data_IF_058861116565
#
_entry.id   IF_058861116565
#
_cell.length_a   1.000
_cell.length_b   1.000
_cell.length_c   1.000
_cell.angle_alpha   90.00
_cell.angle_beta   90.00
_cell.angle_gamma   90.00
#
_symmetry.space_group_name_H-M   'P 1'
#
loop_
_entity.id
_entity.type
_entity.pdbx_description
1 polymer ?
#
# COMPACT_ATOMS: atom_id res chain seq x y z
N UNK A 1 -18.89 -12.75 0.52
CA UNK A 1 -18.53 -13.81 0.76
C UNK A 1 -16.66 -13.98 0.60
N UNK A 2 -16.29 -14.78 0.98
CA UNK A 2 -14.77 -15.38 1.17
C UNK A 2 -14.54 -15.76 -0.33
N UNK A 3 -15.39 -16.46 -1.10
CA UNK A 3 -15.13 -17.15 -2.43
C UNK A 3 -15.80 -15.86 -3.69
N UNK A 4 -16.83 -15.12 -3.24
CA UNK A 4 -16.96 -13.65 -4.25
C UNK A 4 -15.48 -12.77 -4.26
N UNK A 5 -14.61 -12.47 -2.95
CA UNK A 5 -13.47 -11.63 -3.20
C UNK A 5 -12.07 -12.34 -3.74
N UNK A 6 -12.31 -14.41 -3.63
CA UNK A 6 -11.65 -14.64 -4.59
C UNK A 6 -12.00 -14.69 -6.09
N UNK A 7 -13.53 -14.53 -6.19
CA UNK A 7 -13.54 -14.66 -7.99
C UNK A 7 -13.28 -13.36 -8.60
N UNK A 8 -13.60 -12.25 -7.73
CA UNK A 8 -13.30 -11.02 -7.87
C UNK A 8 -11.87 -10.30 -8.11
N UNK A 9 -11.07 -11.39 -6.91
CA UNK A 9 -9.73 -11.08 -7.53
C UNK A 9 -9.16 -11.70 -8.97
N UNK A 10 -9.26 -13.10 -9.02
CA UNK A 10 -8.98 -13.67 -10.00
C UNK A 10 -9.56 -12.77 -11.15
N UNK A 11 -10.81 -12.31 -11.57
CA UNK A 11 -11.09 -11.28 -12.49
C UNK A 11 -9.68 -9.88 -12.81
N UNK A 12 -9.98 -9.24 -11.62
CA UNK A 12 -8.88 -8.31 -11.90
C UNK A 12 -7.88 -8.89 -12.26
N UNK A 13 -7.15 -10.30 -11.58
CA UNK A 13 -6.11 -10.49 -11.89
C UNK A 13 -5.64 -10.84 -13.52
N UNK A 14 -6.73 -11.12 -14.08
CA UNK A 14 -7.20 -11.92 -15.42
C UNK A 14 -6.33 -10.61 -16.79
N UNK A 15 -7.11 -9.53 -16.03
CA UNK A 15 -7.78 -8.18 -16.60
C UNK A 15 -5.91 -7.23 -16.51
N UNK A 16 -5.65 -7.49 -15.16
CA UNK A 16 -4.44 -6.61 -15.25
C UNK A 16 -3.27 -7.65 -16.10
N UNK A 17 -3.22 -8.70 -15.42
CA UNK A 17 -1.87 -9.04 -16.53
C UNK A 17 -2.18 -9.59 -18.16
N UNK A 18 -3.13 -8.85 -18.50
CA UNK A 18 -3.47 -8.40 -20.00
C UNK A 18 -3.38 -6.95 -20.78
N UNK A 19 -3.13 -6.38 -19.35
CA UNK A 19 -2.79 -4.95 -19.29
C UNK A 19 -1.22 -4.05 -19.73
N UNK A 20 -1.74 -3.76 -21.33
CA UNK A 20 -0.46 -2.96 -21.85
C UNK A 20 0.78 -4.00 -22.25
N UNK A 21 0.92 -5.34 -22.41
CA UNK A 21 2.15 -5.71 -22.10
C UNK A 21 3.14 -5.66 -22.84
N UNK A 22 3.07 -4.87 -24.35
CA UNK A 22 3.84 -4.16 -24.92
C UNK A 22 4.68 -3.04 -24.22
N UNK A 23 3.97 -2.49 -23.25
CA UNK A 23 4.71 -1.08 -22.81
C UNK A 23 5.65 -1.58 -21.81
N UNK A 24 6.99 -1.07 -21.42
CA UNK A 24 7.97 -1.36 -21.04
C UNK A 24 7.91 -1.15 -19.37
N UNK A 25 6.88 0.08 -18.70
CA UNK A 25 6.45 0.04 -17.84
C UNK A 25 5.32 -1.20 -17.23
N UNK A 26 4.34 -1.36 -18.12
CA UNK A 26 4.03 -2.79 -17.20
C UNK A 26 4.15 -4.01 -17.78
N UNK A 27 5.48 -4.11 -18.54
CA UNK A 27 6.17 -5.71 -18.06
C UNK A 27 6.01 -6.32 -17.27
N UNK A 28 5.11 -7.13 -16.78
CA UNK A 28 5.28 -8.52 -15.58
C UNK A 28 6.48 -8.91 -15.39
N UNK A 29 6.84 -9.25 -16.34
CA UNK A 29 8.57 -10.23 -16.21
C UNK A 29 10.16 -9.09 -15.72
N UNK A 30 9.29 -7.80 -15.63
CA UNK A 30 10.47 -6.89 -14.91
C UNK A 30 9.70 -6.82 -13.52
N UNK A 31 10.72 -7.06 -12.71
CA UNK A 31 10.61 -6.99 -10.96
C UNK A 31 9.40 -5.52 -10.84
N UNK A 32 9.88 -4.52 -11.21
CA UNK A 32 9.24 -2.86 -11.32
C UNK A 32 7.79 -3.53 -11.49
N UNK A 33 7.41 -4.03 -13.36
CA UNK A 33 6.04 -4.10 -14.07
C UNK A 33 5.19 -5.03 -12.56
N UNK A 34 6.13 -6.19 -12.10
CA UNK A 34 5.13 -6.70 -11.00
C UNK A 34 4.45 -5.88 -9.56
N UNK A 35 5.42 -4.77 -9.73
CA UNK A 35 4.78 -4.09 -8.39
C UNK A 35 3.83 -3.74 -9.05
N UNK A 36 3.88 -2.82 -10.15
CA UNK A 36 3.16 -1.57 -10.92
C UNK A 36 2.02 -2.95 -10.74
N UNK A 37 1.59 -3.93 -11.59
CA UNK A 37 0.42 -4.95 -11.64
C UNK A 37 -0.20 -4.80 -9.97
N UNK A 38 0.70 -5.74 -9.20
CA UNK A 38 0.38 -5.68 -7.89
C UNK A 38 -0.25 -4.22 -7.02
N UNK A 39 -0.44 -3.22 -7.19
CA UNK A 39 -0.90 -1.69 -6.95
C UNK A 39 -1.84 -1.69 -7.95
N UNK A 40 -2.14 -1.55 -9.00
CA UNK A 40 -2.85 -1.89 -9.79
C UNK A 40 -4.73 -2.92 -9.75
N UNK A 41 -3.97 -4.19 -9.43
CA UNK A 41 -5.01 -4.76 -8.93
C UNK A 41 -5.68 -4.50 -7.66
N UNK A 42 -4.51 -4.25 -6.16
CA UNK A 42 -4.88 -3.67 -4.86
C UNK A 42 -6.30 -2.90 -5.19
N UNK A 43 -5.93 -1.70 -5.88
CA UNK A 43 -6.62 -0.24 -5.89
C UNK A 43 -7.99 -0.56 -6.89
N UNK A 44 -8.07 -1.32 -7.81
CA UNK A 44 -9.14 -1.64 -8.38
C UNK A 44 -9.93 -3.18 -7.00
N UNK A 45 -9.20 -3.96 -6.43
CA UNK A 45 -10.24 -4.90 -5.49
C UNK A 45 -10.53 -3.38 -4.29
N UNK A 46 -9.86 -2.77 -3.67
CA UNK A 46 -10.47 -1.48 -2.68
C UNK A 46 -11.73 -1.25 -3.60
N UNK A 47 -11.48 -0.47 -4.57
CA UNK A 47 -12.83 -0.08 -5.27
C UNK A 47 -13.77 -0.59 -5.31
N UNK A 48 -13.61 -1.90 -5.64
CA UNK A 48 -14.76 -2.88 -5.81
C UNK A 48 -15.41 -3.15 -4.43
N UNK A 49 -14.96 -3.36 -3.66
CA UNK A 49 -14.87 -3.45 -2.07
C UNK A 49 -15.80 -2.63 -1.53
N UNK A 50 -15.26 -0.63 -1.87
CA UNK A 50 -15.95 0.19 -1.36
C UNK A 50 -16.99 0.61 -1.85
N UNK A 51 -17.70 -0.08 -3.43
CA UNK A 51 -18.63 0.38 -4.35
C UNK A 51 -19.49 -0.94 -4.49
N UNK A 52 -19.89 -1.58 -3.60
CA UNK A 52 -20.76 -2.63 -4.16
C UNK A 52 -22.05 -2.42 -4.96
N UNK A 53 -22.63 -0.96 -5.46
CA UNK A 53 -23.48 -1.26 -6.52
C UNK A 53 -23.13 -0.68 -8.16
N UNK A 54 -21.47 -0.60 -8.04
CA UNK A 54 -21.23 -0.86 -9.14
C UNK A 54 -19.30 -1.81 -9.37
N UNK A 55 -19.16 -2.56 -8.43
CA UNK A 55 -18.40 -3.18 -8.18
C UNK A 55 -17.03 -2.96 -9.32
N UNK A 56 -16.46 -3.87 -9.45
CA UNK A 56 -15.45 -3.86 -10.63
C UNK A 56 -15.90 -4.47 -11.68
N UNK A 57 -15.47 -4.03 -12.97
CA UNK A 57 -16.51 -4.32 -14.49
C UNK A 57 -15.12 -4.71 -15.27
N UNK A 58 -14.91 -5.81 -15.63
CA UNK A 58 -14.20 -5.82 -17.21
C UNK A 58 -13.24 -4.63 -18.26
N UNK A 59 -12.48 -4.45 -18.32
CA UNK A 59 -11.94 -2.92 -18.88
C UNK A 59 -11.42 -2.12 -17.99
N UNK A 60 -11.99 -1.58 -16.80
CA UNK A 60 -11.99 -1.01 -16.01
C UNK A 60 -10.15 -0.54 -15.60
N UNK A 61 -9.30 -1.90 -15.63
CA UNK A 61 -7.74 -1.60 -15.55
C UNK A 61 -7.62 -0.85 -16.79
N UNK A 62 -8.48 -0.49 -18.25
CA UNK A 62 -7.64 0.18 -18.77
C UNK A 62 -7.79 1.93 -19.08
N UNK A 63 -8.80 2.22 -17.80
CA UNK A 63 -9.01 3.54 -17.35
C UNK A 63 -7.79 3.67 -16.37
N UNK A 64 -7.64 2.48 -15.32
CA UNK A 64 -6.98 3.10 -14.23
C UNK A 64 -5.06 2.54 -14.84
N UNK A 65 -5.03 2.22 -15.43
CA UNK A 65 -3.61 2.10 -16.19
C UNK A 65 -3.08 3.62 -16.51
N UNK A 66 -3.49 4.12 -17.47
CA UNK A 66 -3.30 5.13 -17.79
C UNK A 66 -2.70 6.48 -16.73
N UNK A 67 -3.99 6.35 -15.70
CA UNK A 67 -3.86 7.66 -14.96
C UNK A 67 -2.89 7.05 -13.81
N UNK A 68 -2.76 5.76 -13.61
CA UNK A 68 -1.68 5.40 -12.78
C UNK A 68 -0.32 5.57 -12.95
N UNK A 69 -0.12 5.10 -14.22
CA UNK A 69 1.67 5.68 -14.75
C UNK A 69 1.69 7.60 -15.11
N UNK A 70 0.70 8.21 -15.54
CA UNK A 70 0.99 9.25 -15.27
C UNK A 70 1.48 9.82 -13.32
N UNK A 71 0.28 9.53 -12.90
CA UNK A 71 1.23 9.43 -11.07
C UNK A 71 2.42 9.22 -10.98
N UNK A 72 2.72 8.24 -11.26
CA UNK A 72 3.89 7.29 -10.96
C UNK A 72 5.40 8.25 -11.61
N UNK A 73 5.26 8.91 -12.87
CA UNK A 73 5.90 9.74 -13.37
C UNK A 73 6.19 11.26 -12.29
N UNK A 74 4.92 11.47 -12.66
CA UNK A 74 5.18 13.26 -11.49
C UNK A 74 6.00 12.56 -10.18
N UNK A 75 5.64 11.38 -9.85
CA UNK A 75 6.24 11.22 -8.22
C UNK A 75 7.84 11.06 -8.75
N UNK A 76 7.75 10.23 -9.34
CA UNK A 76 9.72 9.79 -9.95
C UNK A 76 10.43 11.21 -10.10
N UNK A 77 9.49 11.84 -10.94
CA UNK A 77 10.73 13.34 -11.31
C UNK A 77 10.34 14.54 -10.03
N UNK A 78 9.68 14.13 -9.20
CA UNK A 78 9.49 15.21 -7.76
C UNK A 78 10.87 14.26 -6.98
N UNK A 79 11.18 13.37 -7.25
CA UNK A 79 12.05 12.37 -6.47
C UNK A 79 13.16 13.17 -7.08
N UNK A 80 13.49 12.90 -8.22
CA UNK A 80 14.83 13.17 -9.11
C UNK A 80 15.18 14.39 -8.94
N UNK A 81 14.11 15.41 -8.80
CA UNK A 81 14.43 16.81 -8.56
C UNK A 81 14.77 17.35 -7.30
N UNK A 82 14.10 16.50 -6.36
CA UNK A 82 14.67 16.27 -5.09
C UNK A 82 16.28 15.97 -4.54
N UNK A 83 16.39 15.05 -5.05
CA UNK A 83 17.81 14.33 -5.06
C UNK A 83 19.14 15.42 -5.81
N UNK A 84 18.72 15.56 -7.14
CA UNK A 84 19.09 16.30 -8.05
C UNK A 84 19.16 18.13 -6.79
N UNK A 85 18.59 18.64 -6.38
CA UNK A 85 19.10 19.54 -5.38
C UNK A 85 19.66 19.22 -3.61
N UNK A 86 19.49 18.35 -3.64
CA UNK A 86 20.80 17.67 -2.55
C UNK A 86 21.91 17.62 -2.83
N UNK A 87 22.18 17.30 -4.16
CA UNK A 87 23.94 17.81 -5.17
C UNK A 87 24.40 18.62 -5.10
N UNK A 88 23.55 19.80 -5.22
CA UNK A 88 23.65 20.99 -5.74
C UNK A 88 24.29 21.80 -4.82
N UNK A 89 24.31 21.41 -3.56
CA UNK A 89 24.86 22.74 -2.57
C UNK A 89 23.83 23.52 -2.38
N UNK A 90 22.49 24.24 -2.97
CA UNK A 90 21.65 25.04 -3.17
C UNK A 90 20.81 25.04 -2.29
N UNK A 91 20.14 26.12 -0.99
CA UNK A 91 20.04 25.94 0.30
C UNK A 91 18.11 26.00 -0.84
N UNK A 92 17.22 25.20 0.31
CA UNK A 92 15.90 24.76 -0.51
C UNK A 92 15.32 25.88 -0.18
N UNK A 93 14.12 26.44 -1.25
CA UNK A 93 13.32 27.60 -0.82
C UNK A 93 12.43 27.10 0.41
N UNK A 94 12.41 27.45 1.66
CA UNK A 94 11.46 26.94 2.51
C UNK A 94 9.81 26.47 2.11
N UNK A 95 9.18 25.25 1.79
CA UNK A 95 7.97 25.22 2.29
C UNK A 95 7.54 25.27 3.68
N UNK A 96 5.99 26.57 3.78
CA UNK A 96 6.16 27.07 4.81
C UNK A 96 5.63 25.89 5.86
N UNK A 97 6.53 25.62 6.96
CA UNK A 97 6.14 24.72 7.68
C UNK A 97 4.32 24.69 8.54
N UNK A 98 4.08 23.55 8.61
CA UNK A 98 2.27 24.43 9.48
C UNK A 98 3.40 24.40 10.37
N UNK A 99 2.17 25.25 11.63
CA UNK A 99 1.82 25.69 12.93
C UNK A 99 2.25 24.95 14.12
N UNK A 100 2.97 24.66 14.42
CA UNK A 100 3.52 23.34 15.58
C UNK A 100 2.28 24.01 16.15
N UNK A 101 1.62 22.89 16.69
CA UNK A 101 0.20 22.68 17.76
C UNK A 101 1.43 22.23 19.05
N UNK A 102 1.31 23.69 19.99
CA UNK A 102 1.78 22.90 21.65
C UNK A 102 1.41 22.15 22.20
N UNK A 103 2.27 21.23 22.24
CA UNK A 103 1.35 19.82 22.96
C UNK A 103 3.05 19.63 23.88
N UNK A 104 2.54 20.13 24.82
CA UNK A 104 3.64 19.87 26.34
C UNK A 104 3.20 18.56 26.71
N UNK A 105 4.87 18.15 27.08
CA UNK A 105 5.04 16.55 27.12
C UNK A 105 5.18 16.63 28.82
N UNK A 106 4.25 15.37 29.17
CA UNK A 106 4.51 15.38 30.80
C UNK A 106 5.89 14.53 30.80
N UNK A 107 6.93 14.49 31.96
CA UNK A 107 7.69 13.88 32.12
C UNK A 107 7.69 12.42 32.25
N UNK A 108 9.03 11.25 31.54
CA UNK A 108 8.67 10.24 31.64
C UNK A 108 9.22 9.71 33.26
N UNK A 109 8.32 8.69 33.72
CA UNK A 109 8.83 7.78 35.30
C UNK A 109 9.63 6.38 34.60
N UNK A 110 10.57 6.31 34.95
CA UNK A 110 10.87 4.73 35.18
C UNK A 110 11.10 4.31 36.40
N UNK A 111 10.22 3.18 36.80
CA UNK A 111 10.49 2.01 37.71
C UNK A 111 10.76 0.24 36.88
N UNK A 112 11.43 0.00 37.35
CA UNK A 112 11.39 -1.39 37.20
C UNK A 112 11.03 -2.28 37.92
N UNK A 113 10.06 -3.75 37.74
CA UNK A 113 9.81 -4.00 38.55
C UNK A 113 9.54 -5.58 37.58
N UNK A 114 10.33 -6.48 38.26
CA UNK A 114 10.33 -8.41 38.19
C UNK A 114 9.67 -8.69 38.89
N UNK A 115 8.53 -9.73 38.16
CA UNK A 115 8.03 -10.62 39.37
C UNK A 115 7.45 -11.90 38.14
N UNK A 116 8.06 -12.99 38.93
CA UNK A 116 8.05 -14.42 38.02
C UNK A 116 6.51 -15.08 38.04
N UNK A 117 6.05 -15.72 37.34
CA UNK A 117 4.40 -16.30 36.96
C UNK A 117 5.14 -17.46 36.83
N UNK A 118 4.78 -18.21 38.10
CA UNK A 118 4.21 -19.72 38.25
C UNK A 118 2.81 -19.78 38.86
N UNK A 119 2.63 -21.11 37.72
CA UNK A 119 1.98 -22.45 37.95
C UNK A 119 0.50 -21.98 38.46
N UNK A 120 -0.58 -22.97 37.34
CA UNK A 120 -1.56 -23.68 37.76
C UNK A 120 -1.96 -24.70 36.34
N UNK A 121 -2.02 -25.93 36.72
CA UNK A 121 -2.33 -27.31 35.93
C UNK A 121 -3.72 -27.36 35.07
N UNK A 122 -3.20 -28.47 34.56
CA UNK A 122 -4.50 -29.79 32.96
C UNK A 122 -5.33 -29.84 34.05
N UNK A 123 -6.83 -30.03 33.89
CA UNK A 123 -7.61 -30.88 33.95
C UNK A 123 -8.03 -31.56 32.80
N UNK A 124 -8.03 -32.77 33.48
CA UNK A 124 -8.64 -34.52 33.18
C UNK A 124 -10.01 -34.40 32.68
N UNK A 125 -10.44 -35.27 31.86
CA UNK A 125 -10.42 -36.81 30.89
C UNK A 125 -11.19 -36.57 30.31
N UNK A 126 -11.62 -37.52 29.04
CA UNK A 126 -12.69 -38.27 28.24
C UNK A 126 -12.62 -39.27 28.80
N UNK A 127 -14.52 -40.06 29.02
CA UNK A 127 -14.94 -41.35 29.57
C UNK A 127 -16.36 -41.70 28.73
N UNK A 128 -17.19 -42.82 28.79
CA UNK A 128 -16.72 -43.45 28.15
C UNK A 128 -17.50 -43.49 26.80
#
# INVERSE_FOLDING_TARGET
>A
TWHEDEDLRAEIRKDVDRTLPDYSFFNREQPIGRLHHAAISRVLFIYAKLNPGIRYVQGMNEVLAPLYYVFCQEIDAEYQGALGSQLTGSPLPSSPRPPAQSATRPPLSTHTTTTPLSTRSPRSTPSP
#
